data_IF_189434693853
#
_entry.id   IF_189434693853
#
_cell.length_a   1.000
_cell.length_b   1.000
_cell.length_c   1.000
_cell.angle_alpha   90.00
_cell.angle_beta   90.00
_cell.angle_gamma   90.00
#
_symmetry.space_group_name_H-M   'P 1'
#
loop_
_entity.id
_entity.type
_entity.pdbx_description
1 polymer ?
#
# COMPACT_ATOMS: atom_id res chain seq x y z
N UNK A 1 -18.10 14.84 17.51
CA UNK A 1 -16.52 14.11 17.83
C UNK A 1 -15.52 15.06 17.34
N UNK A 2 -14.41 15.23 17.77
CA UNK A 2 -13.77 15.97 17.05
C UNK A 2 -13.25 15.36 15.71
N UNK A 3 -13.12 16.08 15.01
CA UNK A 3 -12.61 15.58 13.64
C UNK A 3 -11.43 15.77 12.95
N UNK A 4 -10.08 15.18 12.26
CA UNK A 4 -9.06 14.97 11.70
C UNK A 4 -9.08 15.59 10.46
N UNK A 5 -9.16 16.83 10.01
CA UNK A 5 -9.55 17.52 8.72
C UNK A 5 -8.42 18.06 7.61
N UNK A 6 -7.91 17.12 6.28
CA UNK A 6 -7.47 17.08 5.71
C UNK A 6 -8.10 17.94 4.39
N UNK A 7 -6.80 18.78 3.88
CA UNK A 7 -7.04 19.84 2.77
C UNK A 7 -6.24 19.68 1.66
N UNK A 8 -6.41 19.91 0.36
CA UNK A 8 -5.65 20.06 -0.46
C UNK A 8 -6.14 21.00 -1.77
N UNK A 9 -5.74 20.82 -2.79
CA UNK A 9 -5.85 21.71 -3.64
C UNK A 9 -7.44 20.93 -4.84
N UNK A 10 -7.91 21.76 -5.28
CA UNK A 10 -9.75 21.09 -5.92
C UNK A 10 -9.07 20.00 -6.56
N UNK A 11 -8.21 19.73 -7.69
CA UNK A 11 -7.57 18.66 -8.52
C UNK A 11 -7.24 17.26 -7.40
N UNK A 12 -7.38 17.40 -6.13
CA UNK A 12 -7.17 16.21 -5.51
C UNK A 12 -8.33 16.27 -4.38
N UNK A 13 -9.69 16.54 -5.34
CA UNK A 13 -11.14 16.13 -4.59
C UNK A 13 -11.04 14.29 -4.94
N UNK A 14 -10.51 14.18 -6.42
CA UNK A 14 -10.70 12.71 -6.43
C UNK A 14 -10.19 11.85 -5.69
N UNK A 15 -8.83 11.98 -5.05
CA UNK A 15 -7.82 11.52 -4.55
C UNK A 15 -8.28 11.22 -3.10
N UNK A 16 -9.38 12.26 -2.74
CA UNK A 16 -9.66 11.84 -1.03
C UNK A 16 -11.46 11.35 -0.73
N UNK A 17 -11.85 11.00 -2.70
CA UNK A 17 -12.90 10.50 -2.64
C UNK A 17 -12.24 9.04 -2.60
N UNK A 18 -11.52 8.52 -3.63
CA UNK A 18 -10.25 7.22 -3.47
C UNK A 18 -10.19 6.91 -2.11
N UNK A 19 -9.85 8.03 -1.13
CA UNK A 19 -9.62 7.54 0.31
C UNK A 19 -10.93 7.18 1.40
N UNK A 20 -11.66 7.64 0.78
CA UNK A 20 -12.90 7.66 1.59
C UNK A 20 -13.51 6.15 1.21
N UNK A 21 -13.31 5.75 0.03
CA UNK A 21 -13.70 4.52 -0.57
C UNK A 21 -12.76 3.60 0.04
N UNK A 22 -11.97 3.20 0.20
CA UNK A 22 -10.76 2.38 0.67
C UNK A 22 -10.94 2.40 1.84
N UNK A 23 -11.11 3.17 2.99
CA UNK A 23 -11.81 3.22 4.06
C UNK A 23 -13.05 2.53 4.28
N UNK A 24 -13.62 2.67 3.39
CA UNK A 24 -15.14 2.20 3.69
C UNK A 24 -15.49 0.50 3.33
N UNK A 25 -13.78 0.12 2.51
CA UNK A 25 -13.84 -1.01 1.78
C UNK A 25 -12.95 -2.29 3.31
N UNK A 26 -11.96 -1.10 3.93
CA UNK A 26 -11.84 -1.74 4.61
C UNK A 26 -12.30 -2.21 6.16
N UNK A 27 -12.96 -0.87 6.23
CA UNK A 27 -13.74 -0.90 8.01
C UNK A 27 -14.33 -2.20 8.39
N UNK A 28 -15.33 -3.28 7.84
CA UNK A 28 -15.53 -4.53 7.81
C UNK A 28 -15.00 -5.62 8.81
N UNK A 29 -13.28 -5.46 8.62
CA UNK A 29 -12.36 -5.96 8.69
C UNK A 29 -11.46 -5.67 9.53
N UNK A 30 -10.83 -4.39 9.84
CA UNK A 30 -9.75 -3.30 10.20
C UNK A 30 -10.44 -2.45 10.87
N UNK A 31 -9.96 -1.89 12.07
CA UNK A 31 -10.35 -0.55 12.28
C UNK A 31 -9.66 0.54 11.26
N UNK A 32 -10.54 1.12 11.18
CA UNK A 32 -10.10 2.56 10.10
C UNK A 32 -10.73 3.83 10.61
N UNK A 33 -10.32 4.48 10.84
CA UNK A 33 -11.11 6.33 10.48
C UNK A 33 -12.19 6.05 9.92
N UNK A 34 -13.48 6.65 11.01
CA UNK A 34 -14.92 7.26 10.10
C UNK A 34 -14.26 8.30 9.24
N UNK A 35 -15.20 8.12 7.92
CA UNK A 35 -15.33 9.44 7.04
C UNK A 35 -16.64 9.88 7.55
N UNK A 36 -16.44 11.49 8.07
CA UNK A 36 -17.08 12.16 8.84
C UNK A 36 -17.92 12.84 8.07
N UNK A 37 -17.06 13.77 6.83
CA UNK A 37 -17.44 14.31 5.44
C UNK A 37 -16.52 14.13 4.92
N UNK A 38 -16.71 15.01 3.41
CA UNK A 38 -15.39 15.22 2.40
C UNK A 38 -16.59 15.67 1.11
N UNK A 39 -15.41 16.83 0.30
CA UNK A 39 -16.08 17.61 -0.57
C UNK A 39 -14.96 18.92 -0.62
N UNK A 40 -15.75 20.31 -1.15
CA UNK A 40 -14.97 21.25 -1.49
C UNK A 40 -15.54 22.22 -0.82
N UNK A 41 -15.01 22.89 0.07
CA UNK A 41 -14.45 24.15 1.00
C UNK A 41 -13.76 25.34 0.48
N UNK A 42 -13.97 26.44 0.44
CA UNK A 42 -13.22 27.51 -0.06
C UNK A 42 -12.47 27.41 -1.46
N UNK A 43 -13.15 26.73 -2.33
CA UNK A 43 -11.98 26.41 -3.41
C UNK A 43 -10.95 25.31 -3.26
N UNK A 44 -10.79 24.66 -2.08
CA UNK A 44 -9.91 23.45 -1.45
C UNK A 44 -10.83 22.22 -1.48
N UNK A 45 -10.22 21.44 -2.23
CA UNK A 45 -11.00 19.97 -1.67
C UNK A 45 -10.80 19.60 -0.14
N UNK A 46 -11.85 18.53 0.70
CA UNK A 46 -11.18 18.13 1.75
C UNK A 46 -11.51 16.94 2.17
N UNK A 47 -11.44 16.07 3.15
CA UNK A 47 -11.76 15.08 3.87
C UNK A 47 -11.89 15.62 5.39
N UNK A 48 -13.06 15.33 5.79
CA UNK A 48 -12.96 14.80 7.32
C UNK A 48 -13.11 13.72 8.05
N UNK A 49 -12.27 13.31 9.05
CA UNK A 49 -11.92 12.04 9.26
C UNK A 49 -12.32 11.89 10.62
N UNK A 50 -12.59 11.11 11.58
CA UNK A 50 -12.75 10.75 12.95
C UNK A 50 -11.25 10.88 13.66
N UNK A 51 -11.05 11.74 14.34
CA UNK A 51 -9.97 11.71 15.38
C UNK A 51 -9.40 10.65 16.14
N UNK A 52 -8.56 10.07 15.84
CA UNK A 52 -7.69 8.64 16.77
C UNK A 52 -6.85 9.34 17.06
N UNK A 53 -7.43 8.96 19.17
CA UNK A 53 -6.37 9.47 20.02
C UNK A 53 -5.60 8.11 20.00
N UNK A 54 -4.06 8.99 19.37
CA UNK A 54 -3.25 7.44 18.96
C UNK A 54 -1.83 7.40 20.44
N UNK A 55 -1.86 5.88 20.91
CA UNK A 55 -1.16 6.22 22.30
C UNK A 55 0.09 5.69 21.61
N UNK A 56 1.26 5.80 22.78
CA UNK A 56 2.93 5.84 21.91
C UNK A 56 3.21 4.42 21.54
N UNK A 57 2.27 3.41 21.73
CA UNK A 57 2.29 1.74 21.00
C UNK A 57 1.42 0.97 21.51
N UNK A 58 1.29 -0.07 21.03
CA UNK A 58 0.35 -1.27 21.67
C UNK A 58 0.76 -2.26 20.72
N UNK A 59 -0.15 -3.37 20.79
CA UNK A 59 -0.10 -5.20 20.77
C UNK A 59 -0.17 -4.90 19.30
N UNK A 60 1.24 -5.17 18.54
CA UNK A 60 1.50 -4.86 17.17
C UNK A 60 1.26 -6.78 17.02
N UNK A 61 1.09 -8.11 18.07
CA UNK A 61 0.45 -9.02 17.65
C UNK A 61 -1.03 -9.01 17.49
N UNK A 62 -1.54 -8.47 18.12
CA UNK A 62 -3.03 -8.14 17.30
C UNK A 62 -2.61 -7.29 16.04
N UNK A 63 -2.16 -6.24 15.61
CA UNK A 63 -1.96 -6.04 14.17
C UNK A 63 -1.59 -6.64 13.26
N UNK A 64 -0.55 -7.67 13.67
CA UNK A 64 -0.17 -9.13 13.01
C UNK A 64 -1.73 -9.90 12.30
N UNK A 65 -2.51 -10.31 12.98
CA UNK A 65 -3.42 -11.35 13.29
C UNK A 65 -4.22 -10.39 12.49
N UNK A 66 -4.83 -9.00 12.88
CA UNK A 66 -5.69 -8.08 12.14
C UNK A 66 -5.77 -8.18 10.77
N UNK A 67 -4.13 -7.84 10.47
CA UNK A 67 -4.04 -7.73 8.89
C UNK A 67 -3.83 -9.15 8.48
N UNK A 68 -3.57 -10.48 9.43
CA UNK A 68 -3.77 -11.96 8.32
C UNK A 68 -5.57 -11.81 8.09
N UNK A 69 -6.57 -11.02 8.73
CA UNK A 69 -7.75 -11.39 8.86
C UNK A 69 -7.85 -10.88 7.25
N UNK A 70 -7.59 -9.62 7.36
CA UNK A 70 -7.99 -8.86 6.21
C UNK A 70 -7.71 -9.76 5.21
N UNK A 71 -6.48 -9.78 5.20
CA UNK A 71 -5.84 -10.76 3.73
C UNK A 71 -6.70 -11.81 2.99
N UNK A 72 -7.57 -12.26 4.16
CA UNK A 72 -8.04 -13.70 3.76
C UNK A 72 -9.44 -13.16 2.87
N UNK A 73 -9.98 -11.59 2.88
CA UNK A 73 -10.88 -11.37 2.41
C UNK A 73 -10.23 -10.92 0.96
N UNK A 74 -11.14 -12.29 -0.17
CA UNK A 74 -10.99 -12.04 -1.54
C UNK A 74 -11.42 -11.38 -2.59
N UNK A 75 -11.01 -10.79 -3.74
CA UNK A 75 -11.95 -10.23 -4.82
C UNK A 75 -11.87 -11.43 -5.77
N UNK A 76 -12.09 -11.18 -6.76
CA UNK A 76 -12.98 -12.13 -8.27
C UNK A 76 -11.49 -12.09 -8.78
N UNK A 77 -10.78 -10.87 -8.57
CA UNK A 77 -9.50 -10.74 -10.31
C UNK A 77 -8.47 -9.75 -8.97
N UNK A 78 -7.79 -9.73 -9.47
CA UNK A 78 -6.25 -8.69 -9.11
C UNK A 78 -6.91 -7.55 -9.57
N UNK A 79 -6.73 -5.92 -9.07
CA UNK A 79 -7.39 -4.78 -9.33
C UNK A 79 -8.84 -4.01 -8.08
N UNK A 80 -9.35 -3.15 -8.71
CA UNK A 80 -10.08 -2.70 -8.06
C UNK A 80 -11.14 -2.14 -8.96
N UNK A 81 -12.67 -1.74 -8.52
CA UNK A 81 -13.14 -0.96 -9.44
C UNK A 81 -13.25 0.26 -9.98
N UNK A 82 -12.17 0.96 -9.32
CA UNK A 82 -11.87 2.32 -9.91
C UNK A 82 -10.32 2.53 -9.74
N UNK A 83 -9.42 3.19 -10.57
CA UNK A 83 -8.48 4.04 -10.28
C UNK A 83 -8.23 4.83 -9.03
N UNK A 84 -7.48 4.75 -8.13
CA UNK A 84 -7.05 5.22 -6.91
C UNK A 84 -5.56 5.78 -6.91
N UNK A 85 -5.27 5.98 -5.56
CA UNK A 85 -4.13 6.88 -5.41
C UNK A 85 -3.10 5.89 -4.55
N UNK A 86 -1.85 5.91 -4.25
CA UNK A 86 -0.94 5.87 -3.50
C UNK A 86 0.09 7.19 -3.16
N UNK A 87 -0.68 8.07 -1.85
CA UNK A 87 -0.15 9.07 -1.99
C UNK A 87 -0.75 10.52 -3.02
N UNK A 88 -0.35 10.64 -3.34
CA UNK A 88 -0.60 11.73 -4.56
C UNK A 88 -0.99 11.06 -5.60
N UNK A 89 0.05 10.20 -6.00
CA UNK A 89 0.59 9.66 -7.43
C UNK A 89 -0.57 8.80 -7.83
N UNK A 90 -1.49 9.12 -8.99
CA UNK A 90 -2.52 8.09 -9.22
C UNK A 90 -1.65 6.59 -9.70
N UNK A 91 -2.76 5.72 -9.34
CA UNK A 91 -2.96 3.98 -9.23
C UNK A 91 -3.87 3.61 -10.18
N UNK A 92 -3.67 3.15 -11.15
CA UNK A 92 -3.89 2.19 -11.95
C UNK A 92 -4.63 0.76 -11.21
N UNK A 93 -5.59 0.38 -11.58
CA UNK A 93 -6.24 -0.53 -10.90
C UNK A 93 -7.20 -1.50 -12.45
N UNK A 94 -6.75 -1.61 -12.98
CA UNK A 94 -7.57 -2.80 -14.14
C UNK A 94 -7.63 -4.10 -14.05
N UNK A 95 -8.77 -4.28 -14.12
CA UNK A 95 -8.75 -5.77 -13.52
C UNK A 95 -8.13 -7.06 -14.24
N UNK A 96 -7.13 -7.72 -14.01
CA UNK A 96 -6.22 -8.76 -14.17
C UNK A 96 -6.79 -9.91 -13.85
N UNK A 97 -6.46 -11.28 -14.13
CA UNK A 97 -6.61 -12.58 -13.87
C UNK A 97 -5.26 -13.08 -13.39
N UNK A 98 -4.19 -12.57 -13.80
CA UNK A 98 -2.67 -13.02 -13.82
C UNK A 98 -1.71 -11.77 -13.04
N UNK A 99 -1.10 -12.57 -12.09
CA UNK A 99 -0.76 -11.42 -10.90
C UNK A 99 0.73 -10.53 -11.47
N UNK A 100 0.86 -12.02 -12.27
CA UNK A 100 2.33 -11.15 -12.66
C UNK A 100 1.93 -9.97 -14.01
N UNK A 101 1.03 -10.16 -14.87
CA UNK A 101 0.73 -9.19 -15.60
C UNK A 101 0.38 -8.11 -15.04
N UNK A 102 -0.46 -8.14 -13.97
CA UNK A 102 -0.88 -7.18 -12.93
C UNK A 102 -0.37 -6.34 -12.12
N UNK A 103 0.61 -7.03 -11.96
CA UNK A 103 2.05 -5.92 -11.53
C UNK A 103 2.88 -5.25 -12.05
N UNK A 104 3.20 -6.18 -13.41
CA UNK A 104 4.16 -5.18 -14.80
C UNK A 104 2.95 -3.83 -15.28
N UNK A 105 2.13 -4.19 -15.23
CA UNK A 105 1.11 -3.44 -16.41
C UNK A 105 0.43 -2.30 -15.06
N UNK A 106 0.06 -2.72 -14.08
CA UNK A 106 -0.86 -1.61 -12.99
C UNK A 106 -0.06 -0.94 -12.15
N UNK A 107 1.25 -1.59 -12.00
CA UNK A 107 2.01 -1.40 -10.93
C UNK A 107 3.59 -0.54 -11.30
N UNK A 108 4.55 -1.92 -12.37
CA UNK A 108 5.51 -0.96 -12.17
C UNK A 108 5.83 -0.19 -13.65
N UNK A 109 5.00 -0.80 -14.97
CA UNK A 109 5.32 0.26 -15.92
C UNK A 109 4.67 1.44 -15.63
N UNK A 110 3.82 1.95 -14.98
CA UNK A 110 3.22 3.50 -14.63
C UNK A 110 4.13 4.30 -13.98
N UNK A 111 4.75 3.84 -12.82
CA UNK A 111 5.95 4.71 -11.93
C UNK A 111 7.22 4.49 -12.62
N UNK A 112 7.98 3.75 -13.73
CA UNK A 112 8.93 3.56 -13.86
C UNK A 112 8.86 4.83 -15.72
N UNK A 113 7.68 4.59 -15.83
CA UNK A 113 7.06 5.55 -17.17
C UNK A 113 7.16 7.03 -16.36
N UNK A 114 6.70 7.31 -15.30
CA UNK A 114 6.87 8.67 -14.48
C UNK A 114 8.20 8.92 -14.23
N UNK A 115 9.28 8.10 -13.58
CA UNK A 115 10.31 8.48 -13.12
C UNK A 115 10.96 8.83 -14.81
N UNK A 116 10.85 8.06 -15.84
CA UNK A 116 11.68 8.44 -17.14
C UNK A 116 10.84 10.00 -17.05
N UNK A 117 9.75 10.90 -17.18
CA UNK A 117 9.51 11.61 -17.54
C UNK A 117 9.69 12.48 -16.40
N UNK A 118 10.11 12.34 -15.61
CA UNK A 118 10.76 13.02 -14.34
C UNK A 118 12.40 13.19 -14.28
N UNK A 119 12.70 12.38 -15.39
CA UNK A 119 14.68 12.89 -15.78
C UNK A 119 14.95 11.48 -15.14
N UNK A 120 14.36 10.54 -14.62
CA UNK A 120 15.31 9.60 -13.93
C UNK A 120 15.58 8.47 -14.87
N UNK A 121 16.68 8.07 -15.09
CA UNK A 121 17.48 7.10 -16.17
C UNK A 121 17.37 5.36 -15.26
N UNK A 122 15.56 4.82 -15.38
CA UNK A 122 15.03 3.55 -14.40
C UNK A 122 14.60 2.96 -15.88
N UNK A 123 15.17 1.73 -15.45
CA UNK A 123 14.57 0.79 -16.12
C UNK A 123 13.53 -0.31 -15.55
N UNK A 124 12.31 -1.20 -16.53
CA UNK A 124 11.43 -2.20 -15.96
C UNK A 124 12.82 -3.39 -15.35
N UNK A 125 12.40 -3.64 -13.92
CA UNK A 125 12.71 -4.48 -13.26
C UNK A 125 12.44 -6.03 -13.96
N UNK A 126 13.17 -6.78 -14.08
CA UNK A 126 12.94 -8.45 -14.13
C UNK A 126 11.73 -8.76 -13.55
N UNK A 127 10.84 -9.24 -13.83
CA UNK A 127 9.54 -10.30 -13.04
C UNK A 127 9.77 -11.86 -13.01
N UNK A 128 10.67 -12.51 -13.14
CA UNK A 128 10.85 -13.97 -13.44
C UNK A 128 10.29 -14.31 -11.92
N UNK A 129 10.52 -14.00 -10.68
CA UNK A 129 10.54 -13.93 -9.80
C UNK A 129 9.05 -14.43 -9.56
N UNK A 130 7.69 -13.65 -10.22
CA UNK A 130 6.98 -13.57 -10.37
C UNK A 130 6.18 -14.64 -10.89
N UNK A 131 6.89 -15.48 -12.35
CA UNK A 131 6.56 -16.17 -13.69
C UNK A 131 5.55 -17.46 -12.59
N UNK A 132 5.79 -17.88 -11.81
CA UNK A 132 5.61 -19.02 -11.18
C UNK A 132 4.65 -18.77 -10.19
N UNK A 133 4.66 -17.76 -9.24
CA UNK A 133 3.93 -17.26 -8.14
C UNK A 133 2.52 -17.00 -8.58
N UNK A 134 1.21 -17.72 -7.65
CA UNK A 134 0.03 -17.90 -8.01
C UNK A 134 -0.57 -16.98 -6.67
N UNK A 135 -0.61 -15.93 -6.33
CA UNK A 135 -1.13 -15.81 -4.79
C UNK A 135 -2.81 -15.66 -5.03
N UNK A 136 -3.59 -15.40 -4.03
CA UNK A 136 -4.91 -14.96 -4.09
C UNK A 136 -5.40 -13.38 -4.43
N UNK A 137 -6.28 -13.16 -4.61
CA UNK A 137 -6.45 -11.72 -4.66
C UNK A 137 -6.72 -10.92 -3.59
N UNK A 138 -6.24 -10.63 -2.43
CA UNK A 138 -6.67 -10.47 -1.04
C UNK A 138 -6.54 -8.84 -1.42
N UNK A 139 -7.85 -8.38 -0.27
CA UNK A 139 -7.59 -7.49 -0.18
C UNK A 139 -6.67 -6.49 0.76
N UNK A 140 -6.16 -5.64 0.07
CA UNK A 140 -5.00 -4.84 1.11
C UNK A 140 -5.17 -3.35 1.27
N UNK A 141 -4.51 -3.03 2.56
CA UNK A 141 -4.38 -1.43 2.30
C UNK A 141 -3.49 -1.04 1.89
N UNK A 142 -2.33 -1.38 1.32
CA UNK A 142 -1.62 -1.00 -0.59
C UNK A 142 -0.52 -0.27 0.06
N UNK A 143 -0.74 0.89 1.23
CA UNK A 143 0.56 1.37 1.76
C UNK A 143 0.47 1.69 2.99
N UNK A 144 1.09 0.28 3.75
CA UNK A 144 1.19 -0.16 5.20
C UNK A 144 2.82 -0.31 5.66
N UNK A 145 2.62 0.90 6.10
CA UNK A 145 3.88 1.23 6.86
C UNK A 145 3.81 1.76 8.59
N UNK A 146 4.59 1.76 8.71
CA UNK A 146 4.56 2.66 10.60
C UNK A 146 3.88 4.08 10.20
N UNK A 147 4.08 4.95 9.23
CA UNK A 147 3.04 5.88 9.64
C UNK A 147 2.22 6.08 9.18
N UNK A 148 1.35 4.75 8.87
CA UNK A 148 -0.01 4.35 8.43
C UNK A 148 -0.19 3.33 9.54
N UNK A 149 0.24 3.01 10.42
CA UNK A 149 -0.53 2.07 11.34
C UNK A 149 -0.53 2.66 13.23
N UNK A 150 -1.15 2.18 13.69
CA UNK A 150 -1.13 3.05 14.97
C UNK A 150 -2.20 1.86 16.03
N UNK A 151 -2.32 2.73 17.53
CA UNK A 151 -2.61 2.23 18.31
C UNK A 151 -3.98 3.21 19.00
N UNK A 152 -5.00 2.49 19.25
CA UNK A 152 -6.06 3.63 19.75
C UNK A 152 -6.30 2.59 21.82
N UNK A 153 -7.05 2.94 22.24
CA UNK A 153 -7.51 2.42 23.29
C UNK A 153 -8.49 1.35 22.98
N UNK A 154 -8.83 1.24 21.53
CA UNK A 154 -9.79 -0.04 21.64
C UNK A 154 -8.82 -0.74 20.04
N UNK A 155 -7.42 -0.77 20.37
CA UNK A 155 -6.53 -1.55 19.62
C UNK A 155 -6.03 -1.08 18.73
N UNK A 156 -5.43 -1.88 17.46
CA UNK A 156 -4.73 -1.42 16.22
C UNK A 156 -5.60 -0.79 15.30
N UNK A 157 -5.16 0.52 14.56
CA UNK A 157 -5.71 1.05 13.54
C UNK A 157 -4.52 1.27 12.44
N UNK A 158 -5.53 1.46 11.21
CA UNK A 158 -4.77 1.77 10.29
C UNK A 158 -5.27 2.80 9.17
N UNK A 159 -4.88 3.59 9.07
CA UNK A 159 -5.23 4.64 8.22
C UNK A 159 -4.59 5.14 6.48
N UNK A 160 -4.83 6.38 6.17
CA UNK A 160 -4.36 6.54 4.41
C UNK A 160 -3.83 5.46 3.97
N UNK A 161 -5.13 4.59 3.39
CA UNK A 161 -5.00 3.44 2.50
C UNK A 161 -5.01 3.51 0.92
N UNK A 162 -4.58 2.85 0.30
CA UNK A 162 -4.25 2.69 -1.42
C UNK A 162 -4.47 1.31 -1.87
N UNK A 163 -6.05 1.08 -1.67
CA UNK A 163 -6.81 -0.14 -1.79
C UNK A 163 -7.00 -0.78 -3.18
N UNK A 164 -6.78 -1.97 -2.89
CA UNK A 164 -6.72 -2.94 -4.01
C UNK A 164 -6.97 -4.14 -3.55
N UNK A 165 -7.03 -5.13 -4.80
CA UNK A 165 -7.01 -6.58 -4.55
C UNK A 165 -5.66 -7.20 -5.04
N UNK A 166 -4.54 -7.79 -4.16
CA UNK A 166 -3.64 -7.81 -4.97
C UNK A 166 -2.75 -9.24 -4.18
N UNK A 167 -2.18 -9.23 -4.16
CA UNK A 167 -0.72 -10.07 -3.57
C UNK A 167 -0.49 -9.38 -2.17
N UNK A 168 -0.85 -10.38 -1.07
CA UNK A 168 -0.90 -10.08 0.51
C UNK A 168 0.66 -9.42 0.94
N UNK A 169 1.56 -10.44 -0.07
CA UNK A 169 3.02 -9.94 0.13
C UNK A 169 3.22 -8.45 -0.08
N UNK A 170 2.94 -8.07 -0.97
CA UNK A 170 2.93 -6.79 -1.38
C UNK A 170 2.75 -5.61 0.24
N UNK A 171 1.78 -5.61 1.11
CA UNK A 171 1.51 -4.99 2.22
C UNK A 171 3.03 -5.26 3.77
N UNK A 172 3.47 -6.83 3.23
CA UNK A 172 3.98 -7.10 4.29
C UNK A 172 5.74 -6.51 3.93
N UNK A 173 5.57 -6.56 2.78
CA UNK A 173 6.98 -6.01 1.93
C UNK A 173 6.83 -4.42 2.23
N UNK A 174 5.93 -3.75 2.29
CA UNK A 174 5.82 -2.15 2.65
C UNK A 174 5.74 -2.23 4.12
N UNK A 175 6.00 -3.06 4.99
CA UNK A 175 5.43 -3.01 6.14
C UNK A 175 7.21 -2.60 6.92
N UNK A 176 7.94 -3.55 6.03
CA UNK A 176 9.17 -3.99 6.23
C UNK A 176 10.05 -2.44 5.52
N UNK A 177 9.98 -1.79 4.89
CA UNK A 177 10.34 -1.07 4.20
C UNK A 177 11.59 0.43 4.50
N UNK A 178 10.34 0.59 5.37
CA UNK A 178 10.78 2.02 6.08
C UNK A 178 10.87 1.60 7.67
N UNK A 179 11.95 0.86 8.23
CA UNK A 179 12.19 0.70 9.64
C UNK A 179 11.73 -0.46 10.31
N UNK A 180 10.71 -1.37 9.41
CA UNK A 180 10.05 -2.28 9.73
C UNK A 180 9.02 -2.23 10.47
N UNK A 181 8.02 -3.16 11.09
CA UNK A 181 7.22 -3.28 12.54
C UNK A 181 8.09 -4.36 13.34
N UNK A 182 7.91 -4.10 14.57
CA UNK A 182 8.04 -5.00 15.53
C UNK A 182 8.20 -6.48 15.45
N UNK A 183 8.88 -7.77 15.61
CA UNK A 183 9.05 -8.32 14.99
C UNK A 183 7.66 -9.67 15.55
N UNK A 184 7.12 -9.22 16.56
CA UNK A 184 5.98 -9.70 16.88
C UNK A 184 4.92 -9.19 16.18
N UNK A 185 4.35 -8.45 15.48
CA UNK A 185 3.73 -8.28 13.90
C UNK A 185 3.80 -9.51 13.44
N UNK A 186 5.16 -9.95 12.81
CA UNK A 186 4.84 -10.43 11.78
C UNK A 186 5.54 -12.02 12.40
N UNK A 187 5.63 -12.50 13.73
CA UNK A 187 5.29 -13.61 13.85
C UNK A 187 3.92 -13.96 14.09
N UNK A 188 2.54 -12.88 14.56
CA UNK A 188 1.49 -13.61 14.50
C UNK A 188 1.17 -13.32 13.02
N UNK A 189 0.76 -12.38 12.53
CA UNK A 189 0.91 -12.22 11.26
C UNK A 189 0.92 -13.91 10.13
N UNK A 190 2.52 -14.38 10.62
CA UNK A 190 2.80 -15.82 9.95
C UNK A 190 1.94 -17.27 10.71
N UNK A 191 1.98 -17.28 11.80
CA UNK A 191 1.62 -18.00 12.62
C UNK A 191 -0.54 -17.97 12.04
N UNK A 192 -0.90 -17.10 11.70
CA UNK A 192 -2.23 -16.80 11.47
C UNK A 192 -2.08 -17.13 10.13
N UNK A 193 -1.31 -16.62 9.16
CA UNK A 193 -1.43 -17.13 7.56
C UNK A 193 -0.45 -17.02 7.26
N UNK A 194 0.56 -18.16 7.35
CA UNK A 194 2.15 -18.65 6.52
C UNK A 194 2.20 -17.88 4.97
N UNK A 195 3.29 -17.21 5.35
CA UNK A 195 4.20 -17.11 3.60
C UNK A 195 4.43 -18.23 2.71
N UNK A 196 4.45 -17.46 1.65
CA UNK A 196 4.88 -18.47 0.27
C UNK A 196 6.32 -18.84 0.28
N UNK A 197 7.05 -19.97 0.16
CA UNK A 197 8.50 -20.31 0.07
C UNK A 197 8.62 -18.95 -1.32
N UNK A 198 9.86 -17.94 -0.88
CA UNK A 198 10.09 -16.99 -1.99
C UNK A 198 9.81 -15.93 -1.64
N UNK A 199 8.94 -15.62 -0.81
CA UNK A 199 8.56 -14.53 -0.18
C UNK A 199 9.86 -13.15 -0.18
N UNK A 200 11.16 -13.77 0.37
CA UNK A 200 12.29 -13.18 0.81
C UNK A 200 13.05 -12.12 -0.56
N UNK A 201 12.96 -13.36 -1.17
CA UNK A 201 13.04 -12.51 -2.81
C UNK A 201 12.15 -11.55 -3.60
N UNK A 202 10.94 -11.90 -3.67
CA UNK A 202 10.11 -11.16 -4.35
C UNK A 202 9.41 -9.99 -3.11
N UNK A 203 9.69 -10.11 -1.87
CA UNK A 203 10.25 -8.63 -1.06
C UNK A 203 10.76 -7.36 -1.73
N UNK A 204 11.81 -7.46 -2.35
CA UNK A 204 12.35 -6.35 -2.85
C UNK A 204 11.82 -6.27 -4.01
N UNK A 205 11.16 -6.66 -5.19
CA UNK A 205 10.17 -6.73 -6.63
C UNK A 205 9.06 -5.61 -5.95
N UNK A 206 8.20 -6.18 -4.34
CA UNK A 206 7.25 -5.62 -4.40
C UNK A 206 8.09 -3.75 -3.65
N UNK A 207 8.76 -3.65 -3.00
CA UNK A 207 9.38 -2.72 -2.17
C UNK A 207 10.03 -1.69 -3.08
N UNK A 208 10.26 -2.37 -4.39
CA UNK A 208 10.81 -1.29 -5.65
C UNK A 208 9.63 -0.25 -6.42
N UNK A 209 8.18 -0.70 -6.23
CA UNK A 209 6.98 0.05 -6.47
C UNK A 209 6.93 1.24 -5.63
N UNK A 210 7.37 0.85 -4.25
CA UNK A 210 7.11 2.33 -3.16
C UNK A 210 8.28 2.78 -3.11
N UNK A 211 9.58 2.48 -3.58
CA UNK A 211 10.57 3.20 -3.88
C UNK A 211 10.74 3.98 -4.99
N UNK A 212 9.66 3.33 -5.78
CA UNK A 212 9.59 4.29 -7.03
C UNK A 212 8.83 5.70 -7.12
N UNK A 213 7.98 4.99 -5.95
CA UNK A 213 6.79 6.42 -5.90
C UNK A 213 7.57 7.31 -5.16
N UNK A 214 8.43 7.03 -4.34
CA UNK A 214 9.29 8.34 -3.03
C UNK A 214 9.87 8.78 -4.35
N UNK A 215 10.85 7.92 -5.21
CA UNK A 215 11.56 8.66 -6.05
C UNK A 215 11.01 10.16 -6.99
N UNK A 216 9.61 9.39 -7.39
CA UNK A 216 9.05 10.00 -8.51
C UNK A 216 8.28 11.15 -7.84
N UNK A 217 7.80 11.28 -6.24
CA UNK A 217 7.11 12.28 -5.19
C UNK A 217 8.23 13.41 -5.13
N UNK A 218 9.08 12.99 -4.13
CA UNK A 218 10.37 13.28 -3.48
C UNK A 218 11.95 13.96 -4.13
N UNK A 219 12.08 13.03 -5.49
CA UNK A 219 13.02 13.64 -6.27
C UNK A 219 14.18 12.48 -5.86
N UNK A 220 15.31 13.16 -6.24
CA UNK A 220 16.65 12.09 -6.18
C UNK A 220 17.41 11.31 -5.17
N UNK A 221 16.91 11.71 -3.80
CA UNK A 221 17.05 11.01 -3.06
C UNK A 221 16.95 9.72 -2.55
N UNK A 222 16.08 8.74 -3.31
CA UNK A 222 15.52 7.94 -3.67
C UNK A 222 16.16 6.95 -4.58
N UNK A 223 17.11 8.05 -5.71
CA UNK A 223 17.87 7.06 -6.78
C UNK A 223 18.64 6.06 -6.75
N UNK A 224 18.96 6.50 -5.60
CA UNK A 224 20.39 5.02 -4.75
C UNK A 224 20.24 3.69 -4.65
N UNK A 225 18.91 3.65 -3.80
CA UNK A 225 18.04 3.14 -3.58
C UNK A 225 17.01 2.07 -4.65
N UNK A 226 16.86 2.85 -5.45
CA UNK A 226 16.05 2.04 -6.59
C UNK A 226 17.15 1.13 -7.28
N UNK A 227 18.33 2.03 -7.40
CA UNK A 227 19.20 1.13 -8.31
C UNK A 227 20.12 0.27 -7.52
N UNK A 228 20.11 0.42 -6.31
CA UNK A 228 20.55 -0.91 -5.33
C UNK A 228 19.64 -2.25 -5.52
N UNK A 229 18.14 -1.66 -5.29
CA UNK A 229 17.57 -3.34 -5.77
C UNK A 229 17.12 -3.32 -6.84
N UNK A 230 17.17 -2.67 -8.12
CA UNK A 230 17.16 -2.90 -9.60
C UNK A 230 18.74 -3.73 -9.66
N UNK A 231 19.51 -3.40 -9.22
CA UNK A 231 20.68 -4.60 -9.54
C UNK A 231 20.68 -6.16 -8.30
N UNK A 232 19.93 -5.59 -6.56
CA UNK A 232 19.51 -7.52 -6.29
C UNK A 232 19.23 -8.13 -7.06
N UNK A 233 17.72 -7.43 -7.69
CA UNK A 233 16.64 -8.17 -8.42
C UNK A 233 17.57 -8.95 -9.62
N UNK A 234 18.28 -8.21 -10.61
CA UNK A 234 19.00 -8.76 -11.77
C UNK A 234 19.90 -10.05 -10.92
N UNK A 235 20.32 -10.21 -9.70
CA UNK A 235 21.51 -11.01 -8.94
C UNK A 235 21.03 -12.27 -8.58
N UNK A 236 19.19 -12.40 -8.10
CA UNK A 236 18.53 -13.13 -8.04
C UNK A 236 17.94 -14.08 -9.31
N UNK A 237 18.46 -13.62 -10.18
CA UNK A 237 17.80 -14.32 -11.48
C UNK A 237 19.04 -15.52 -12.01
#
# INVERSE_FOLDING_TARGET
>A
MPGFLKTNDAHYADAFAAEADGLEALRPYIHVPQVLDRGMRNGKAFILLEHLDLGRGGDWSALGRMLAALHRQTGPRFGWPRDNYIGFTPQQNGWCDDWAVFWREERMRPQVELAKKNGFAVEMPPLALLENHRPQPSLLHGDLWSGNAGFTANGPVVFDPAVYYGDRETDLAMSELFGGFPREFYQAYNAAFALAPGYEQRKHLYNLYHLLNHLNIFGGGYLEQVKATLRLLAGLL
#
